data_IF_272210000236
#
_entry.id   IF_272210000236
#
_cell.length_a   1.000
_cell.length_b   1.000
_cell.length_c   1.000
_cell.angle_alpha   90.00
_cell.angle_beta   90.00
_cell.angle_gamma   90.00
#
_symmetry.space_group_name_H-M   'P 1'
#
loop_
_entity.id
_entity.type
_entity.pdbx_description
1 polymer ?
#
# COMPACT_ATOMS: atom_id res chain seq x y z
N UNK A 1 -1.41 -24.71 1.17
CA UNK A 1 -1.73 -23.63 1.86
C UNK A 1 -0.51 -23.11 2.36
N UNK A 2 -0.59 -21.90 2.48
CA UNK A 2 0.93 -21.08 3.38
C UNK A 2 0.18 -19.59 3.52
N UNK A 3 1.14 -18.87 4.74
CA UNK A 3 0.76 -17.89 5.02
C UNK A 3 1.48 -16.95 4.27
N UNK A 4 0.48 -15.50 3.93
CA UNK A 4 1.04 -14.35 3.33
C UNK A 4 -0.02 -13.39 3.92
N UNK A 5 0.32 -11.94 3.48
CA UNK A 5 -0.42 -10.90 3.72
C UNK A 5 -0.20 -9.80 2.10
N UNK A 6 -0.55 -8.76 2.20
CA UNK A 6 -0.63 -8.10 1.13
C UNK A 6 -0.81 -6.80 1.46
N UNK A 7 0.08 -5.66 0.88
CA UNK A 7 1.21 -6.16 -0.34
C UNK A 7 2.49 -6.58 0.03
N UNK A 8 2.86 -7.46 -0.73
CA UNK A 8 3.81 -8.47 -0.70
C UNK A 8 4.58 -8.86 -1.48
N UNK A 9 6.04 -9.23 -2.04
CA UNK A 9 6.32 -9.68 -3.36
C UNK A 9 5.68 -11.33 -3.54
N UNK A 10 5.42 -11.94 -2.48
CA UNK A 10 4.17 -13.26 -2.93
C UNK A 10 3.00 -13.28 -3.86
N UNK A 11 2.62 -11.92 -3.34
CA UNK A 11 1.34 -11.47 -4.23
C UNK A 11 1.13 -11.44 -5.68
N UNK A 12 2.83 -11.09 -6.11
CA UNK A 12 3.33 -10.25 -7.28
C UNK A 12 3.63 -11.34 -8.16
N UNK A 13 4.07 -12.81 -7.42
CA UNK A 13 4.33 -13.96 -7.94
C UNK A 13 2.73 -15.01 -8.15
N UNK A 14 2.46 -15.27 -6.96
CA UNK A 14 1.48 -16.01 -6.15
C UNK A 14 -0.15 -14.92 -6.73
N UNK A 15 -0.74 -14.28 -7.54
CA UNK A 15 -2.00 -13.65 -8.02
C UNK A 15 -3.24 -13.89 -7.26
N UNK A 16 -3.74 -13.39 -6.21
CA UNK A 16 -5.21 -13.90 -5.80
C UNK A 16 -6.45 -13.37 -6.68
N UNK A 17 -6.60 -14.82 -6.93
CA UNK A 17 -8.25 -14.49 -7.90
C UNK A 17 -7.48 -15.29 -9.40
N UNK A 18 -6.31 -15.01 -9.59
CA UNK A 18 -6.02 -16.03 -10.56
C UNK A 18 -4.99 -17.46 -10.10
N UNK A 19 -4.34 -17.42 -9.59
CA UNK A 19 -3.36 -18.84 -8.84
C UNK A 19 -3.71 -18.98 -7.56
N UNK A 20 -3.79 -18.26 -6.81
CA UNK A 20 -4.64 -18.86 -5.73
C UNK A 20 -5.94 -18.07 -5.26
N UNK A 21 -6.28 -18.74 -4.02
CA UNK A 21 -7.84 -18.00 -3.71
C UNK A 21 -6.93 -17.63 -1.66
N UNK A 22 -7.68 -16.67 -1.26
CA UNK A 22 -7.61 -16.60 0.10
C UNK A 22 -8.60 -17.44 0.62
N UNK A 23 -8.68 -17.59 1.75
CA UNK A 23 -9.09 -18.85 2.55
C UNK A 23 -10.23 -18.03 3.70
N UNK A 24 -11.56 -18.48 3.83
CA UNK A 24 -12.43 -17.52 4.39
C UNK A 24 -12.31 -18.22 6.24
N UNK A 25 -12.33 -17.51 7.29
CA UNK A 25 -12.76 -18.88 8.03
C UNK A 25 -14.40 -18.70 8.54
N UNK A 26 -14.95 -19.49 9.11
CA UNK A 26 -16.25 -19.25 9.44
C UNK A 26 -16.37 -18.06 10.39
N UNK A 27 -15.64 -17.56 11.87
CA UNK A 27 -15.74 -16.99 13.11
C UNK A 27 -14.55 -16.17 13.11
N UNK A 28 -14.56 -15.23 14.14
CA UNK A 28 -13.56 -14.17 14.36
C UNK A 28 -12.69 -14.79 15.94
N UNK A 29 -11.58 -15.31 15.80
CA UNK A 29 -11.02 -16.08 16.95
C UNK A 29 -10.15 -15.55 17.19
N UNK A 30 -9.76 -14.22 17.27
CA UNK A 30 -8.56 -13.15 17.44
C UNK A 30 -8.51 -13.14 19.23
N UNK A 31 -7.17 -13.10 19.36
CA UNK A 31 -6.96 -13.17 20.74
C UNK A 31 -7.53 -11.90 21.77
N UNK A 32 -7.68 -10.92 21.08
CA UNK A 32 -7.99 -9.87 21.68
C UNK A 32 -9.39 -9.43 21.66
N UNK A 33 -10.17 -10.80 21.01
CA UNK A 33 -11.72 -10.79 20.50
C UNK A 33 -12.02 -9.76 19.40
N UNK A 34 -11.45 -8.78 18.81
CA UNK A 34 -11.11 -8.29 18.05
C UNK A 34 -12.14 -8.98 16.47
N UNK A 35 -12.64 -7.92 15.81
CA UNK A 35 -13.83 -8.86 14.57
C UNK A 35 -12.95 -8.86 13.78
N UNK A 36 -12.91 -9.86 12.85
CA UNK A 36 -12.06 -10.27 11.55
C UNK A 36 -12.41 -9.72 10.39
N UNK A 37 -13.60 -9.55 10.41
CA UNK A 37 -14.76 -9.85 9.24
C UNK A 37 -14.46 -8.03 8.63
N UNK A 38 -14.36 -8.07 7.29
CA UNK A 38 -14.13 -7.16 6.70
C UNK A 38 -15.31 -6.48 6.16
N UNK A 39 -15.41 -4.80 5.46
CA UNK A 39 -16.61 -4.82 5.13
C UNK A 39 -16.95 -4.81 4.21
N UNK A 40 -16.83 -6.31 3.28
CA UNK A 40 -17.22 -6.61 2.47
C UNK A 40 -18.38 -7.70 2.57
N UNK A 41 -18.17 -8.31 3.87
CA UNK A 41 -18.79 -9.45 4.65
C UNK A 41 -17.45 -10.32 4.99
N UNK A 42 -16.19 -10.46 4.37
CA UNK A 42 -15.39 -11.35 4.21
C UNK A 42 -14.46 -11.98 5.22
N UNK A 43 -13.94 -12.88 5.83
CA UNK A 43 -13.55 -12.79 6.82
C UNK A 43 -12.27 -13.66 6.97
N UNK A 44 -11.35 -13.49 6.94
CA UNK A 44 -9.85 -14.39 6.60
C UNK A 44 -9.28 -14.41 8.27
N UNK A 45 -9.68 -14.16 9.13
CA UNK A 45 -9.26 -14.74 10.26
C UNK A 45 -8.15 -13.56 10.77
N UNK A 46 -7.69 -12.50 9.93
CA UNK A 46 -6.97 -11.36 10.95
C UNK A 46 -7.16 -10.07 10.50
N UNK A 47 -7.19 -9.45 11.26
CA UNK A 47 -7.33 -8.00 11.40
C UNK A 47 -6.70 -6.98 10.09
N UNK A 48 -7.34 -6.47 9.36
CA UNK A 48 -6.79 -5.39 8.43
C UNK A 48 -5.91 -4.79 8.77
N UNK A 49 -5.07 -4.40 8.07
CA UNK A 49 -4.07 -3.14 8.79
C UNK A 49 -3.64 -2.17 7.48
N UNK A 50 -3.68 -1.01 7.64
CA UNK A 50 -4.03 -0.26 7.03
C UNK A 50 -2.20 0.67 7.14
N UNK A 51 -1.62 1.00 6.00
CA UNK A 51 -0.46 1.88 5.37
C UNK A 51 -1.20 2.78 5.17
N UNK A 52 0.09 3.77 5.79
CA UNK A 52 -0.41 5.53 6.25
C UNK A 52 1.30 6.10 6.22
N UNK A 53 1.34 7.06 5.58
CA UNK A 53 2.11 8.36 5.34
C UNK A 53 2.25 8.51 6.62
N UNK A 54 3.13 9.09 7.97
CA UNK A 54 3.06 9.63 8.77
C UNK A 54 4.31 10.73 8.86
N UNK A 55 4.15 11.77 9.25
CA UNK A 55 4.90 12.73 9.45
C UNK A 55 4.43 13.55 10.65
N UNK A 56 5.98 14.55 10.87
CA UNK A 56 5.77 15.22 12.10
C UNK A 56 4.64 16.63 12.09
N UNK A 57 4.01 16.39 13.11
CA UNK A 57 3.13 17.39 13.37
C UNK A 57 3.04 19.04 12.89
N UNK A 58 4.82 19.51 13.34
CA UNK A 58 4.72 20.82 13.57
C UNK A 58 5.32 20.55 11.77
N UNK A 59 5.87 20.00 11.22
CA UNK A 59 6.15 20.05 9.79
C UNK A 59 5.18 20.09 9.18
N UNK A 60 3.75 19.18 8.97
CA UNK A 60 2.57 19.52 8.50
C UNK A 60 2.02 20.73 8.60
N UNK A 61 1.90 21.46 9.71
CA UNK A 61 1.08 22.51 10.33
C UNK A 61 1.39 23.77 9.53
N UNK A 62 2.84 23.90 9.16
CA UNK A 62 3.77 24.93 8.56
C UNK A 62 3.85 24.83 7.03
N UNK A 63 3.49 23.83 6.79
CA UNK A 63 3.27 23.08 4.80
C UNK A 63 2.21 22.22 4.15
N UNK A 64 1.10 23.50 4.40
CA UNK A 64 -0.34 23.04 4.22
C UNK A 64 -0.05 22.11 2.83
N UNK A 65 0.58 22.45 1.74
CA UNK A 65 0.82 21.96 0.61
C UNK A 65 0.96 20.46 0.84
N UNK A 66 2.37 20.53 1.23
CA UNK A 66 2.81 18.90 1.76
C UNK A 66 1.68 18.47 1.90
N UNK A 67 0.99 18.60 3.58
CA UNK A 67 -0.07 17.86 3.78
C UNK A 67 -1.27 17.92 3.26
N UNK A 68 -1.57 18.46 2.21
CA UNK A 68 -2.42 18.07 1.13
C UNK A 68 -1.94 16.73 0.15
N UNK A 69 -0.95 16.81 -0.40
CA UNK A 69 -0.51 15.98 -1.05
C UNK A 69 -0.11 14.54 -0.33
N UNK A 70 0.15 14.54 0.92
CA UNK A 70 -0.04 12.89 1.62
C UNK A 70 -1.38 12.74 1.59
N UNK A 71 -1.88 13.28 1.69
CA UNK A 71 -4.00 12.85 2.22
C UNK A 71 -4.03 13.00 0.96
N UNK A 72 -3.83 13.10 -0.40
CA UNK A 72 -4.22 12.78 -1.61
C UNK A 72 -3.64 11.31 -2.43
N UNK A 73 -2.18 11.21 -2.10
CA UNK A 73 -1.78 10.58 -1.89
C UNK A 73 -2.17 9.03 -2.16
N UNK A 74 -2.13 7.89 -3.02
CA UNK A 74 -2.98 6.81 -2.67
C UNK A 74 -2.11 5.58 -3.82
N UNK A 75 -1.34 4.94 -3.27
CA UNK A 75 -1.02 3.83 -4.49
C UNK A 75 -0.78 2.66 -4.44
N UNK A 76 -1.72 2.21 -5.45
CA UNK A 76 -2.68 0.75 -4.93
C UNK A 76 -1.75 -0.70 -4.51
N UNK A 77 -2.69 -1.37 -4.01
CA UNK A 77 -1.76 -2.72 -2.92
C UNK A 77 -1.02 -2.91 -4.19
N UNK A 78 -1.61 -3.82 -5.72
CA UNK A 78 -1.49 -4.31 -6.65
C UNK A 78 0.26 -3.33 -6.95
N UNK A 79 0.89 -2.29 -7.14
CA UNK A 79 1.72 -1.40 -7.42
C UNK A 79 2.75 -1.71 -6.54
N UNK A 80 2.05 -1.71 -5.20
CA UNK A 80 3.27 -1.97 -4.05
C UNK A 80 3.71 -3.39 -4.27
N UNK A 81 2.72 -4.49 -4.43
CA UNK A 81 3.38 -5.86 -4.32
C UNK A 81 4.14 -6.45 -6.01
N UNK A 82 4.11 -5.66 -6.77
CA UNK A 82 4.77 -5.85 -7.77
C UNK A 82 5.71 -4.76 -7.66
N UNK A 83 6.28 -4.09 -7.27
CA UNK A 83 7.26 -3.00 -6.86
C UNK A 83 8.52 -4.00 -6.13
N UNK A 84 7.76 -4.88 -4.46
CA UNK A 84 8.27 -5.65 -3.73
C UNK A 84 8.94 -6.66 -4.54
N UNK A 85 8.26 -7.23 -5.08
CA UNK A 85 8.85 -8.41 -6.43
C UNK A 85 9.86 -7.83 -7.34
N UNK A 86 9.70 -6.96 -7.57
CA UNK A 86 11.16 -6.10 -8.17
C UNK A 86 12.20 -6.12 -7.50
N UNK A 87 12.21 -5.35 -6.41
CA UNK A 87 13.11 -5.40 -5.32
C UNK A 87 13.73 -6.22 -4.90
N UNK A 88 12.93 -7.66 -5.00
CA UNK A 88 13.02 -8.86 -4.35
C UNK A 88 14.08 -9.45 -5.72
N UNK A 89 13.48 -9.31 -7.07
CA UNK A 89 14.45 -9.58 -7.91
C UNK A 89 15.78 -9.67 -8.43
N UNK A 90 15.73 -8.17 -8.10
CA UNK A 90 17.19 -7.18 -8.32
C UNK A 90 17.74 -7.67 -7.12
N UNK A 91 17.37 -8.30 -6.25
CA UNK A 91 18.55 -8.47 -4.88
C UNK A 91 18.39 -7.03 -4.64
N UNK A 92 18.29 -6.09 -4.65
CA UNK A 92 19.00 -4.29 -4.43
C UNK A 92 17.86 -3.81 -3.50
N UNK A 93 18.27 -3.56 -2.05
CA UNK A 93 17.21 -2.96 -1.13
C UNK A 93 18.45 -1.42 -0.89
N UNK A 94 17.61 -0.74 -0.12
CA UNK A 94 17.79 0.62 0.40
C UNK A 94 17.42 1.45 -0.48
N UNK A 95 17.99 2.99 -0.18
CA UNK A 95 17.48 4.25 -0.13
C UNK A 95 17.49 4.56 -1.90
N UNK A 96 18.49 4.38 -2.71
CA UNK A 96 18.72 4.63 -4.08
C UNK A 96 18.12 3.64 -5.13
N UNK A 97 17.44 2.24 -4.43
CA UNK A 97 16.81 1.28 -5.54
C UNK A 97 15.34 2.21 -5.26
N UNK A 98 15.46 2.40 -3.90
CA UNK A 98 13.82 3.17 -3.60
C UNK A 98 13.20 4.16 -4.56
N UNK A 99 14.43 4.94 -4.94
CA UNK A 99 14.08 6.68 -5.15
C UNK A 99 14.09 6.17 -7.16
N UNK A 100 15.21 5.13 -7.96
CA UNK A 100 14.99 4.79 -8.90
C UNK A 100 13.60 3.96 -9.12
N UNK A 101 13.06 2.87 -8.27
CA UNK A 101 11.91 2.92 -8.66
C UNK A 101 10.60 4.05 -8.41
N UNK A 102 10.75 4.61 -7.93
CA UNK A 102 9.77 5.46 -7.07
C UNK A 102 9.90 6.71 -8.72
N UNK A 103 11.02 6.77 -9.15
CA UNK A 103 10.79 7.50 -10.21
C UNK A 103 9.94 6.99 -11.25
N UNK A 104 10.71 5.86 -11.56
CA UNK A 104 10.23 4.75 -12.57
C UNK A 104 8.82 4.86 -12.45
N UNK A 105 8.58 4.52 -11.17
CA UNK A 105 7.09 4.54 -11.55
C UNK A 105 6.00 6.24 -11.69
N UNK A 106 6.44 6.86 -11.49
CA UNK A 106 6.09 8.24 -11.66
C UNK A 106 6.09 8.57 -12.68
N UNK A 107 6.80 7.96 -13.87
CA UNK A 107 7.18 7.99 -14.89
C UNK A 107 6.05 7.47 -15.84
N UNK A 108 5.33 5.95 -15.31
CA UNK A 108 4.67 5.42 -15.41
C UNK A 108 3.21 5.74 -15.72
N UNK A 109 3.11 6.14 -14.31
CA UNK A 109 1.64 6.97 -13.59
C UNK A 109 1.72 8.54 -13.52
N UNK A 110 1.85 9.54 -14.08
CA UNK A 110 2.30 10.57 -14.13
C UNK A 110 1.57 11.28 -14.30
N UNK A 111 -0.03 11.00 -15.15
CA UNK A 111 -1.13 11.80 -14.86
C UNK A 111 -1.76 11.95 -13.64
N UNK A 112 -1.80 10.30 -12.75
CA UNK A 112 -2.08 10.19 -11.37
C UNK A 112 -1.29 10.82 -10.54
N UNK A 113 -0.02 10.83 -10.81
CA UNK A 113 1.02 11.58 -9.87
C UNK A 113 -0.08 13.12 -9.75
N UNK A 114 0.39 13.71 -11.26
CA UNK A 114 -0.21 15.50 -11.78
C UNK A 114 -1.59 15.71 -11.13
N UNK A 115 -2.15 14.79 -10.81
CA UNK A 115 -3.94 14.96 -10.23
C UNK A 115 -3.28 15.33 -9.05
N UNK A 116 -2.43 14.59 -7.82
CA UNK A 116 -2.12 14.62 -6.78
C UNK A 116 -1.21 15.88 -6.80
N UNK A 117 -0.29 16.44 -7.33
CA UNK A 117 0.24 17.55 -7.48
C UNK A 117 -0.56 18.84 -7.51
N UNK A 118 -1.70 19.25 -8.65
CA UNK A 118 -2.57 19.65 -8.91
C UNK A 118 -3.15 20.08 -7.52
N UNK A 119 -3.80 19.14 -6.75
CA UNK A 119 -4.55 18.80 -5.64
C UNK A 119 -3.52 19.59 -4.73
N UNK A 120 -2.60 19.45 -4.59
CA UNK A 120 -1.87 20.00 -3.19
C UNK A 120 -1.36 21.48 -3.56
N UNK A 121 -0.84 21.85 -4.60
CA UNK A 121 -0.92 22.79 -4.90
C UNK A 121 -2.14 24.04 -5.08
N UNK A 122 -3.55 23.60 -5.15
CA UNK A 122 -4.85 24.43 -4.54
C UNK A 122 -4.98 24.33 -3.45
N UNK A 123 -3.94 23.93 -2.39
CA UNK A 123 -4.25 24.01 -0.96
C UNK A 123 -3.36 25.74 -0.11
N UNK A 124 -3.02 26.23 -1.13
CA UNK A 124 -2.41 27.39 -0.59
C UNK A 124 -3.69 28.51 -0.37
#
# INVERSE_FOLDING_TARGET
MYYTWTPYWVSGVLVPGRDVTWLEVPYSAHPNNVDTKLKNGKNYGFEANTQMIVANKEFISQNPVVAKLFQVMNISVNDVSAQNLKMKEEGQGGWEAAERHADAWIKANRRTFDVWLNAARAAI
#
